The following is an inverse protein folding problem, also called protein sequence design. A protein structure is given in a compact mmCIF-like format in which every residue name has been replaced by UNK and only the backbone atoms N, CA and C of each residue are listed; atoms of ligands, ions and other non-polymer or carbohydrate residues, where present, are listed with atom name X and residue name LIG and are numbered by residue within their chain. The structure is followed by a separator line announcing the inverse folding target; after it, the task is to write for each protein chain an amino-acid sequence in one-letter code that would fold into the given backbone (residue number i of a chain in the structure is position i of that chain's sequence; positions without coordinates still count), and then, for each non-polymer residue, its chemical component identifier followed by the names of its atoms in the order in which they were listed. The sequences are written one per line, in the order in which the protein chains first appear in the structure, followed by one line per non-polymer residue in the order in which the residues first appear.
data_IF_490905503139
#
_entry.id   IF_490905503139
#
_cell.length_a   1.000
_cell.length_b   1.000
_cell.length_c   1.000
_cell.angle_alpha   90.00
_cell.angle_beta   90.00
_cell.angle_gamma   90.00
#
_symmetry.space_group_name_H-M   'P 1'
#
loop_
_entity.id
_entity.type
_entity.pdbx_description
1 polymer ?
#
# COMPACT_ATOMS: atom_id res chain seq x y z
N UNK A 1 -80.85 24.49 39.48
CA UNK A 1 -79.33 25.08 40.11
C UNK A 1 -79.56 23.79 41.21
N UNK A 2 -78.30 23.44 41.53
CA UNK A 2 -77.69 22.93 42.10
C UNK A 2 -75.71 22.98 42.17
N UNK A 3 -75.26 23.46 43.22
CA UNK A 3 -74.01 23.93 43.24
C UNK A 3 -73.14 23.18 43.93
N UNK A 4 -71.89 23.08 43.26
CA UNK A 4 -70.84 22.69 44.33
C UNK A 4 -70.45 21.71 45.21
N UNK A 5 -69.82 20.81 45.15
CA UNK A 5 -68.48 21.44 45.50
C UNK A 5 -67.49 19.49 46.07
N UNK A 6 -66.23 19.60 45.18
CA UNK A 6 -64.96 19.25 45.67
C UNK A 6 -64.58 17.85 46.23
N UNK A 7 -63.30 17.48 45.69
CA UNK A 7 -61.77 17.04 46.54
C UNK A 7 -62.02 15.72 46.68
N UNK A 8 -60.57 14.74 46.19
CA UNK A 8 -59.49 14.44 46.70
C UNK A 8 -59.45 12.86 46.19
N UNK A 9 -57.93 13.32 45.87
CA UNK A 9 -56.67 11.77 46.12
C UNK A 9 -56.62 10.90 44.55
N UNK A 10 -56.07 11.07 44.27
CA UNK A 10 -54.21 10.92 44.27
C UNK A 10 -54.10 8.96 43.90
N UNK A 11 -53.54 8.58 42.99
CA UNK A 11 -52.15 7.64 42.91
C UNK A 11 -52.17 7.10 41.25
N UNK A 12 -51.13 7.74 40.55
CA UNK A 12 -49.88 6.55 40.10
C UNK A 12 -50.63 5.30 39.71
N UNK A 13 -49.92 5.27 38.14
CA UNK A 13 -48.92 4.62 37.56
C UNK A 13 -48.82 4.23 35.73
N UNK A 14 -48.63 5.34 35.51
CA UNK A 14 -47.28 3.96 34.59
C UNK A 14 -47.15 3.72 33.21
N UNK A 15 -46.93 4.65 31.81
CA UNK A 15 -46.09 3.74 31.27
C UNK A 15 -47.38 3.36 30.17
N UNK A 16 -47.57 3.61 28.68
CA UNK A 16 -46.76 3.91 27.80
C UNK A 16 -46.70 5.10 27.04
N UNK A 17 -45.19 5.89 26.74
CA UNK A 17 -44.91 6.77 25.88
C UNK A 17 -44.52 6.15 24.12
N UNK A 18 -45.35 6.08 23.50
CA UNK A 18 -44.98 5.43 22.29
C UNK A 18 -44.19 6.79 21.64
N UNK A 19 -42.76 7.06 21.80
CA UNK A 19 -42.17 7.58 20.59
C UNK A 19 -41.96 7.26 19.99
N UNK A 20 -42.72 7.71 18.63
CA UNK A 20 -42.71 7.69 17.03
C UNK A 20 -41.59 7.72 16.58
N UNK A 21 -41.30 6.06 15.99
CA UNK A 21 -39.91 6.12 15.30
C UNK A 21 -39.86 7.24 14.35
N UNK A 22 -38.93 8.22 14.20
CA UNK A 22 -38.21 9.09 13.47
C UNK A 22 -37.40 8.24 12.76
N UNK A 23 -37.46 6.98 12.05
CA UNK A 23 -36.23 6.75 10.85
C UNK A 23 -35.93 7.94 10.07
N UNK A 24 -34.83 8.13 10.66
CA UNK A 24 -34.39 9.13 9.14
C UNK A 24 -33.66 8.13 8.57
N UNK A 25 -34.15 8.03 7.09
CA UNK A 25 -33.75 7.47 6.06
C UNK A 25 -32.89 8.23 5.49
N UNK A 26 -31.51 8.19 6.27
CA UNK A 26 -30.43 8.48 5.47
C UNK A 26 -30.06 7.72 4.02
N UNK A 27 -30.43 7.48 3.49
CA UNK A 27 -30.34 7.23 1.89
C UNK A 27 -29.05 7.43 1.58
N UNK A 28 -28.46 6.10 1.88
CA UNK A 28 -26.88 6.59 1.60
C UNK A 28 -26.54 7.21 0.36
N UNK A 29 -25.43 8.50 0.59
CA UNK A 29 -25.41 9.28 -0.59
C UNK A 29 -25.24 8.20 -1.91
N UNK A 30 -25.76 9.10 -2.58
CA UNK A 30 -25.96 8.11 -4.41
C UNK A 30 -24.04 8.10 -4.70
N UNK A 31 -23.55 6.63 -4.16
CA UNK A 31 -22.09 6.99 -4.11
C UNK A 31 -22.33 6.48 -5.54
N UNK A 32 -21.38 7.28 -6.87
CA UNK A 32 -21.21 6.87 -8.41
C UNK A 32 -19.60 5.55 -7.67
N UNK A 33 -19.86 4.77 -8.74
CA UNK A 33 -18.92 3.39 -8.49
C UNK A 33 -18.17 3.33 -9.63
N UNK A 34 -16.89 3.41 -9.52
CA UNK A 34 -16.09 3.19 -10.65
C UNK A 34 -16.04 2.02 -11.40
N UNK A 35 -16.56 1.62 -12.60
CA UNK A 35 -16.72 0.70 -13.31
C UNK A 35 -15.83 -0.52 -13.81
N UNK A 36 -14.34 0.49 -13.42
CA UNK A 36 -13.50 -0.91 -13.60
C UNK A 36 -12.78 -0.95 -12.32
N UNK A 37 -12.47 -0.22 -11.33
CA UNK A 37 -11.77 -0.36 -9.97
C UNK A 37 -12.97 -0.58 -9.06
N UNK A 38 -14.12 -0.70 -9.13
CA UNK A 38 -15.12 -0.91 -8.48
C UNK A 38 -15.01 -0.27 -6.77
N UNK A 39 -14.82 1.18 -6.87
CA UNK A 39 -14.47 1.91 -5.68
C UNK A 39 -15.27 3.35 -5.85
N UNK A 40 -15.74 3.58 -4.93
CA UNK A 40 -16.29 4.79 -5.11
C UNK A 40 -15.69 6.13 -5.87
N UNK A 41 -16.35 6.98 -6.39
CA UNK A 41 -15.82 8.12 -6.73
C UNK A 41 -16.18 9.43 -6.28
N UNK A 42 -15.42 9.66 -5.09
CA UNK A 42 -15.45 11.15 -4.34
C UNK A 42 -15.73 12.14 -4.64
N UNK A 43 -16.31 13.07 -4.26
CA UNK A 43 -16.30 14.30 -5.06
C UNK A 43 -15.33 15.57 -5.60
N UNK A 44 -14.29 14.75 -5.11
CA UNK A 44 -12.62 15.36 -5.52
C UNK A 44 -11.75 14.68 -6.41
N UNK A 45 -12.34 14.01 -7.41
CA UNK A 45 -11.36 12.74 -8.04
C UNK A 45 -12.24 13.34 -9.11
N UNK A 46 -11.41 13.48 -10.28
CA UNK A 46 -12.03 13.40 -11.75
C UNK A 46 -12.37 12.15 -12.11
N UNK A 47 -13.51 12.72 -12.52
CA UNK A 47 -14.46 11.44 -13.07
C UNK A 47 -15.07 11.82 -14.71
N UNK A 48 -14.33 10.70 -15.32
CA UNK A 48 -15.16 10.64 -16.80
C UNK A 48 -16.68 9.85 -16.84
N UNK A 49 -17.48 10.83 -18.08
CA UNK A 49 -18.39 9.65 -18.24
C UNK A 49 -17.94 8.50 -19.71
N UNK A 50 -18.52 7.11 -19.65
CA UNK A 50 -18.18 6.83 -20.78
C UNK A 50 -18.83 6.67 -21.67
N UNK A 51 -18.72 7.48 -23.15
CA UNK A 51 -19.20 7.63 -24.92
C UNK A 51 -19.26 6.33 -25.19
N UNK A 52 -20.15 6.40 -26.64
CA UNK A 52 -19.92 5.68 -27.54
C UNK A 52 -18.55 5.28 -27.84
N UNK A 53 -17.81 6.57 -28.15
CA UNK A 53 -16.43 6.17 -28.66
C UNK A 53 -15.39 5.38 -27.78
N UNK A 54 -15.57 6.06 -26.39
CA UNK A 54 -15.41 5.83 -24.77
C UNK A 54 -15.22 3.70 -24.68
N UNK A 55 -16.53 3.36 -24.82
CA UNK A 55 -16.66 2.07 -25.08
C UNK A 55 -15.93 1.21 -26.23
N UNK A 56 -16.04 1.73 -27.34
CA UNK A 56 -14.92 1.28 -28.40
C UNK A 56 -13.58 1.01 -27.75
N UNK A 57 -13.14 2.33 -26.86
CA UNK A 57 -11.77 2.05 -26.18
C UNK A 57 -11.55 1.44 -24.92
N UNK A 58 -12.45 1.15 -24.47
CA UNK A 58 -12.20 0.41 -23.29
C UNK A 58 -12.45 -1.28 -23.50
N UNK A 59 -13.39 -1.54 -24.44
CA UNK A 59 -13.12 -2.90 -25.21
C UNK A 59 -12.29 -3.70 -25.90
N UNK A 60 -11.50 -2.60 -26.89
CA UNK A 60 -10.06 -2.47 -27.39
C UNK A 60 -8.81 -2.98 -26.32
N UNK A 61 -9.09 -2.41 -25.28
CA UNK A 61 -7.91 -2.46 -23.85
C UNK A 61 -8.24 -4.05 -23.79
N UNK A 62 -9.52 -4.34 -23.39
CA UNK A 62 -9.99 -5.43 -23.01
C UNK A 62 -9.73 -6.45 -23.56
N UNK A 63 -10.12 -6.87 -24.95
CA UNK A 63 -9.82 -7.76 -26.13
C UNK A 63 -7.54 -8.16 -25.97
N UNK A 64 -6.85 -6.84 -26.14
CA UNK A 64 -5.62 -6.80 -25.58
C UNK A 64 -5.67 -7.38 -24.16
N UNK A 65 -6.08 -7.46 -23.02
CA UNK A 65 -5.83 -8.25 -22.28
C UNK A 65 -6.19 -9.49 -22.04
N UNK A 66 -6.77 -10.34 -22.75
CA UNK A 66 -7.15 -11.45 -23.00
C UNK A 66 -8.82 -11.63 -22.69
N UNK A 67 -9.79 -10.16 -22.59
CA UNK A 67 -11.36 -9.97 -22.64
C UNK A 67 -11.68 -10.82 -21.27
N UNK A 68 -11.41 -10.61 -20.06
CA UNK A 68 -11.80 -11.02 -18.92
C UNK A 68 -12.46 -9.80 -17.92
N UNK A 69 -12.70 -8.77 -18.58
CA UNK A 69 -13.58 -7.78 -17.89
C UNK A 69 -14.70 -7.26 -18.48
N UNK A 70 -15.72 -7.09 -17.51
CA UNK A 70 -16.41 -6.89 -17.82
C UNK A 70 -17.21 -6.00 -19.45
N UNK A 71 -18.21 -5.82 -19.52
CA UNK A 71 -19.30 -5.57 -20.82
C UNK A 71 -18.83 -3.97 -20.75
N UNK A 72 -18.40 -2.99 -21.37
CA UNK A 72 -18.11 -1.70 -20.94
C UNK A 72 -19.91 -1.54 -21.48
N UNK A 73 -20.35 -0.27 -20.81
CA UNK A 73 -21.66 0.31 -21.87
C UNK A 73 -21.20 1.84 -21.81
N UNK A 74 -22.67 2.31 -22.12
CA UNK A 74 -22.21 4.24 -22.33
C UNK A 74 -23.02 4.39 -21.02
N UNK A 75 -22.77 5.58 -20.48
CA UNK A 75 -23.51 5.99 -19.35
C UNK A 75 -22.50 5.81 -17.84
N UNK A 76 -21.48 4.36 -18.35
CA UNK A 76 -20.59 4.20 -16.68
C UNK A 76 -19.13 5.50 -16.56
N UNK A 77 -19.48 5.33 -15.32
CA UNK A 77 -18.82 6.28 -14.43
C UNK A 77 -17.35 6.05 -14.34
N UNK A 78 -16.00 6.64 -14.78
CA UNK A 78 -15.15 5.75 -14.40
C UNK A 78 -14.02 6.66 -13.41
N UNK A 79 -13.18 6.70 -12.64
CA UNK A 79 -12.18 7.28 -12.51
C UNK A 79 -11.01 7.34 -14.02
N UNK A 80 -11.08 9.45 -14.15
CA UNK A 80 -9.93 9.75 -15.23
C UNK A 80 -8.74 8.90 -15.44
N UNK A 81 -8.38 8.41 -14.19
CA UNK A 81 -7.31 7.89 -13.88
C UNK A 81 -7.47 6.66 -14.40
N UNK A 82 -8.43 5.55 -13.92
CA UNK A 82 -8.60 4.27 -13.67
C UNK A 82 -8.53 4.30 -15.34
N UNK A 83 -9.68 5.19 -16.57
CA UNK A 83 -9.42 5.20 -17.32
C UNK A 83 -8.33 5.24 -18.58
N UNK A 84 -7.37 5.57 -18.11
CA UNK A 84 -6.39 6.29 -18.33
C UNK A 84 -4.83 4.82 -18.49
N UNK A 85 -5.51 4.58 -17.14
CA UNK A 85 -4.20 3.34 -16.85
C UNK A 85 -4.76 2.11 -17.69
N UNK A 86 -6.07 1.71 -17.74
CA UNK A 86 -6.44 0.94 -18.67
C UNK A 86 -6.44 0.51 -19.56
N UNK A 87 -6.49 1.67 -20.52
CA UNK A 87 -6.39 1.90 -22.38
C UNK A 87 -4.88 2.38 -22.47
N UNK A 88 -3.78 2.34 -21.07
CA UNK A 88 -2.41 2.86 -22.31
C UNK A 88 -2.27 1.32 -22.09
N UNK A 89 -1.35 1.61 -23.17
CA UNK A 89 -0.29 0.46 -23.83
C UNK A 89 0.25 -0.29 -23.18
N UNK A 90 1.26 0.43 -22.29
CA UNK A 90 2.29 0.43 -21.56
C UNK A 90 1.79 -0.81 -20.45
N UNK A 91 0.49 -0.22 -19.70
CA UNK A 91 -0.14 -0.89 -18.85
C UNK A 91 -0.50 -2.50 -19.50
N UNK A 92 -1.26 -2.26 -20.55
CA UNK A 92 -1.51 -3.71 -21.70
C UNK A 92 -0.46 -4.74 -21.90
N UNK A 93 0.80 -4.45 -22.23
CA UNK A 93 1.76 -4.68 -22.45
C UNK A 93 2.27 -5.93 -21.04
N UNK A 94 2.47 -5.21 -20.06
CA UNK A 94 2.58 -5.44 -18.60
C UNK A 94 1.83 -6.40 -18.43
N UNK A 95 0.39 -6.62 -18.33
CA UNK A 95 -0.22 -7.91 -18.32
C UNK A 95 -0.42 -8.44 -19.08
N UNK A 96 0.20 -8.74 -20.58
CA UNK A 96 0.35 -9.32 -21.26
C UNK A 96 1.46 -10.58 -20.82
N UNK A 97 2.79 -9.79 -20.21
CA UNK A 97 4.07 -10.25 -20.17
C UNK A 97 3.36 -11.46 -18.18
N UNK A 98 2.53 -10.93 -17.82
CA UNK A 98 2.68 -11.05 -16.42
C UNK A 98 1.63 -12.90 -16.46
N UNK A 99 0.28 -12.34 -17.83
CA UNK A 99 -0.19 -13.79 -17.93
C UNK A 99 0.56 -15.41 -18.21
N UNK A 100 1.98 -14.55 -19.24
CA UNK A 100 2.35 -15.40 -19.96
C UNK A 100 3.42 -16.37 -19.18
N UNK A 101 3.41 -16.27 -17.22
CA UNK A 101 3.89 -16.76 -16.52
C UNK A 101 2.78 -17.70 -15.65
N UNK A 102 1.23 -18.05 -16.08
CA UNK A 102 0.11 -18.85 -15.44
C UNK A 102 -0.53 -20.02 -16.17
N UNK A 103 0.32 -20.71 -16.29
CA UNK A 103 -0.43 -21.94 -16.70
C UNK A 103 0.79 -22.95 -15.64
N UNK A 104 1.07 -23.25 -14.45
CA UNK A 104 1.26 -24.43 -13.86
C UNK A 104 0.74 -24.07 -12.52
N UNK A 105 -0.60 -23.63 -11.62
CA UNK A 105 -1.07 -23.95 -10.29
C UNK A 105 0.04 -25.07 -9.96
N UNK A 106 0.91 -25.30 -9.53
CA UNK A 106 1.46 -26.44 -8.90
C UNK A 106 1.13 -25.45 -8.09
N UNK A 107 1.13 -26.26 -6.61
CA UNK A 107 1.31 -25.63 -4.95
C UNK A 107 2.81 -24.87 -5.13
N UNK A 108 3.30 -23.47 -5.68
CA UNK A 108 4.92 -23.26 -5.26
C UNK A 108 5.23 -23.56 -4.26
N UNK A 109 5.43 -24.92 -3.83
CA UNK A 109 6.30 -24.79 -2.24
C UNK A 109 7.17 -23.60 -2.47
N UNK A 110 6.99 -22.65 -1.65
CA UNK A 110 8.16 -21.41 -2.06
C UNK A 110 9.12 -21.97 -1.29
N UNK A 111 10.41 -21.61 -2.53
CA UNK A 111 11.72 -22.28 -2.35
C UNK A 111 11.98 -21.73 -1.38
N UNK A 112 12.61 -21.68 -0.65
CA UNK A 112 13.82 -20.97 0.43
C UNK A 112 14.09 -19.86 -0.20
N UNK A 113 13.93 -19.97 -2.08
CA UNK A 113 14.36 -18.65 -2.46
C UNK A 113 13.14 -17.38 -2.82
N UNK A 114 11.79 -17.94 -2.79
CA UNK A 114 10.79 -17.26 -2.55
C UNK A 114 10.45 -16.41 -1.49
N UNK A 115 11.11 -16.33 -0.26
CA UNK A 115 11.43 -15.57 1.18
C UNK A 115 12.08 -14.43 0.05
N UNK A 116 12.20 -13.03 0.30
CA UNK A 116 13.08 -11.88 -0.28
C UNK A 116 14.16 -12.24 0.97
N UNK A 117 15.34 -12.20 0.30
CA UNK A 117 16.55 -12.59 0.91
C UNK A 117 17.17 -11.61 0.33
N UNK A 118 17.62 -10.84 1.75
CA UNK A 118 18.34 -9.78 1.73
C UNK A 118 19.51 -9.99 0.93
N UNK A 119 19.59 -8.88 -0.07
CA UNK A 119 20.83 -9.76 -1.09
C UNK A 119 21.97 -8.33 -0.94
N UNK A 120 23.17 -8.75 -0.57
CA UNK A 120 24.21 -7.58 -0.39
C UNK A 120 24.98 -6.91 -1.49
N UNK A 121 24.82 -7.05 -2.24
CA UNK A 121 24.70 -6.38 -3.78
C UNK A 121 23.89 -5.50 -4.30
N UNK A 122 22.33 -5.67 -3.60
CA UNK A 122 21.62 -4.88 -4.17
C UNK A 122 20.73 -4.12 -3.22
N UNK A 123 20.58 -4.69 -2.01
CA UNK A 123 19.94 -4.39 -0.69
C UNK A 123 20.97 -3.44 0.10
N UNK A 124 20.61 -2.00 0.11
CA UNK A 124 21.42 -1.65 1.53
C UNK A 124 21.16 -2.10 2.78
N UNK A 125 22.74 -2.21 3.10
CA UNK A 125 23.39 -3.19 4.46
C UNK A 125 22.53 -2.45 5.41
N UNK A 126 22.11 -1.03 5.41
CA UNK A 126 21.35 -0.26 6.92
C UNK A 126 20.32 -0.61 6.54
N UNK A 127 19.63 0.22 5.71
CA UNK A 127 18.06 0.17 5.17
C UNK A 127 17.73 -0.73 4.51
N UNK A 128 17.77 -1.86 4.38
CA UNK A 128 17.12 -3.28 3.77
C UNK A 128 16.19 -2.86 2.17
N UNK A 129 16.74 -1.57 1.85
CA UNK A 129 16.01 -1.04 0.71
C UNK A 129 16.82 -1.52 -0.79
N UNK A 130 16.32 -1.74 -1.55
CA UNK A 130 16.98 -2.15 -3.23
C UNK A 130 17.75 -0.52 -3.55
N UNK A 131 18.86 -0.85 -3.46
CA UNK A 131 20.06 0.58 -4.59
C UNK A 131 19.65 0.41 -5.57
N UNK A 132 18.87 -0.32 -6.58
CA UNK A 132 18.75 -0.25 -7.67
C UNK A 132 17.02 0.81 -8.08
N UNK A 133 16.25 0.83 -7.22
CA UNK A 133 15.09 1.10 -7.70
C UNK A 133 15.44 2.84 -7.42
N UNK A 134 16.24 3.27 -6.76
CA UNK A 134 16.59 4.90 -6.60
C UNK A 134 17.25 5.17 -8.25
N UNK A 135 17.95 4.89 -8.80
CA UNK A 135 18.60 5.00 -9.91
C UNK A 135 17.35 6.00 -10.98
N UNK A 136 16.57 5.90 -10.40
CA UNK A 136 15.49 6.71 -11.75
C UNK A 136 15.16 8.15 -10.99
N UNK A 137 15.45 8.59 -9.95
CA UNK A 137 15.91 9.92 -9.40
C UNK A 137 17.02 10.85 -9.15
N UNK A 138 18.14 10.43 -9.74
CA UNK A 138 19.05 11.23 -10.01
C UNK A 138 20.07 11.80 -8.85
N UNK A 139 19.98 10.98 -7.56
CA UNK A 139 20.88 11.58 -6.40
C UNK A 139 20.90 10.89 -5.43
N UNK A 140 20.82 9.34 -5.60
CA UNK A 140 20.84 8.32 -4.64
C UNK A 140 21.89 7.76 -4.42
N UNK A 141 23.41 8.09 -4.21
CA UNK A 141 24.52 7.92 -4.29
C UNK A 141 24.59 6.41 -3.65
N UNK A 142 24.85 5.55 -3.87
CA UNK A 142 25.69 4.16 -2.97
C UNK A 142 27.29 4.02 -3.40
N UNK A 143 27.16 3.35 -2.59
CA UNK A 143 28.91 2.73 -1.83
C UNK A 143 28.84 1.70 -1.79
N UNK A 144 29.70 0.87 -2.39
CA UNK A 144 30.41 -0.58 -1.71
C UNK A 144 31.37 -1.03 -0.69
N UNK A 145 31.01 -1.71 -0.12
CA UNK A 145 31.63 -1.89 1.29
C UNK A 145 32.93 -2.54 0.60
N UNK A 146 34.16 -1.63 0.40
CA UNK A 146 35.53 -2.14 -0.06
C UNK A 146 36.73 -2.89 0.40
N UNK A 147 36.68 -2.52 2.27
CA UNK A 147 37.49 -3.05 3.35
C UNK A 147 36.81 -3.69 4.48
N UNK A 148 37.75 -3.90 5.05
CA UNK A 148 37.74 -4.92 6.60
C UNK A 148 37.27 -3.86 7.69
N UNK A 149 37.74 -2.87 7.33
CA UNK A 149 38.21 -1.53 8.17
C UNK A 149 36.51 -0.92 7.95
N UNK A 150 35.95 -0.86 7.12
CA UNK A 150 34.40 -0.22 7.26
C UNK A 150 33.51 -1.07 7.57
N UNK A 151 33.87 -2.58 7.81
CA UNK A 151 33.12 -3.65 8.18
C UNK A 151 33.35 -2.99 10.22
N UNK A 152 34.41 -3.29 10.47
CA UNK A 152 34.78 -3.52 11.69
C UNK A 152 34.23 -1.92 12.59
N UNK A 153 33.94 -0.65 11.80
CA UNK A 153 33.73 0.77 11.92
C UNK A 153 31.67 0.33 11.86
N UNK A 154 31.58 -0.63 11.26
CA UNK A 154 29.67 -0.55 11.31
C UNK A 154 29.68 -1.44 12.82
N UNK A 155 30.84 -2.33 12.83
CA UNK A 155 30.02 -3.01 14.50
C UNK A 155 30.82 -2.37 15.11
N UNK A 156 31.50 -1.47 15.22
CA UNK A 156 31.61 -0.72 16.48
C UNK A 156 30.02 0.77 16.86
N UNK A 157 29.75 1.17 15.64
CA UNK A 157 28.74 1.85 15.88
C UNK A 157 27.44 0.88 16.05
N UNK A 158 27.36 -0.06 15.70
CA UNK A 158 26.27 -1.23 16.36
C UNK A 158 26.50 -1.26 18.08
N UNK A 159 27.63 -1.39 18.46
CA UNK A 159 27.74 -1.44 19.53
C UNK A 159 27.69 0.07 20.71
N UNK A 160 27.94 1.13 20.25
CA UNK A 160 27.81 2.43 20.60
C UNK A 160 26.39 2.89 20.63
N UNK A 161 25.63 2.36 19.73
CA UNK A 161 24.08 2.41 19.62
C UNK A 161 23.20 1.59 21.08
N UNK A 162 23.80 0.38 20.87
CA UNK A 162 23.86 0.00 22.30
C UNK A 162 22.71 -1.26 22.25
N UNK A 163 22.40 -2.33 22.62
CA UNK A 163 21.17 -3.00 22.81
C UNK A 163 19.32 -2.54 23.05
N UNK A 164 18.60 -3.25 22.15
CA UNK A 164 17.31 -2.09 21.81
C UNK A 164 17.11 -1.04 20.56
N UNK A 165 18.01 -0.54 20.25
CA UNK A 165 17.72 -0.09 18.60
C UNK A 165 17.72 -1.28 17.04
N UNK A 166 16.09 -0.72 16.77
CA UNK A 166 15.57 -2.55 16.06
C UNK A 166 16.55 -1.93 14.35
N UNK A 167 16.83 -1.03 14.14
CA UNK A 167 18.14 -0.80 13.06
C UNK A 167 19.60 -1.09 13.16
N UNK A 168 20.44 -0.60 14.24
CA UNK A 168 21.53 -1.50 14.93
C UNK A 168 21.46 -3.09 15.09
N UNK A 169 19.95 -3.84 15.55
CA UNK A 169 20.23 -4.98 15.37
C UNK A 169 20.20 -5.87 14.14
N UNK A 170 19.37 -5.18 13.10
CA UNK A 170 19.31 -5.59 12.13
C UNK A 170 20.39 -5.53 11.19
N UNK A 171 21.22 -4.44 11.64
CA UNK A 171 22.59 -4.28 10.79
C UNK A 171 23.59 -5.21 11.57
N UNK A 172 23.26 -5.09 12.88
CA UNK A 172 24.36 -6.08 13.12
C UNK A 172 23.63 -7.67 12.77
N UNK A 173 22.65 -8.46 13.05
CA UNK A 173 22.35 -9.41 11.83
C UNK A 173 23.21 -10.01 10.70
N UNK A 174 22.47 -8.76 9.58
CA UNK A 174 23.44 -8.94 8.33
C UNK A 174 24.61 -8.77 8.31
N UNK A 175 25.62 -8.34 9.30
CA UNK A 175 26.73 -8.28 9.45
C UNK A 175 27.36 -9.51 9.44
N UNK A 176 26.65 -10.08 11.19
CA UNK A 176 26.80 -11.51 11.69
C UNK A 176 26.37 -12.47 10.31
N UNK A 177 25.82 -12.62 9.57
CA UNK A 177 24.98 -13.22 8.48
C UNK A 177 26.20 -13.28 7.29
N UNK A 178 26.63 -12.14 6.81
CA UNK A 178 27.43 -12.15 5.91
C UNK A 178 28.74 -12.92 6.26
N UNK A 179 29.41 -12.49 7.29
CA UNK A 179 30.79 -12.73 7.98
C UNK A 179 31.74 -11.67 7.57
N UNK A 180 31.91 -11.04 6.00
CA UNK A 180 32.35 -10.77 5.35
C UNK A 180 31.82 -10.05 4.27
N UNK A 181 31.84 -8.68 4.25
CA UNK A 181 30.97 -7.72 3.50
C UNK A 181 31.81 -7.21 2.47
N UNK A 182 32.73 -7.25 2.35
CA UNK A 182 33.68 -6.63 0.84
C UNK A 182 33.39 -7.64 0.49
N UNK A 183 33.30 -9.19 0.73
CA UNK A 183 33.50 -10.76 -0.10
C UNK A 183 31.65 -10.65 -0.71
N UNK A 184 31.02 -10.20 0.13
CA UNK A 184 29.32 -10.31 0.34
C UNK A 184 29.25 -9.50 -1.06
N UNK A 185 29.95 -8.09 -1.67
CA UNK A 185 29.80 -7.03 -2.12
C UNK A 185 28.82 -6.38 -1.73
N UNK A 186 28.77 -6.02 -0.21
CA UNK A 186 28.00 -5.13 0.28
C UNK A 186 27.47 -3.52 0.20
N UNK A 187 26.70 -2.84 -0.21
CA UNK A 187 26.36 -1.93 -0.15
C UNK A 187 25.69 -0.66 0.64
N UNK A 188 25.88 0.05 0.46
CA UNK A 188 24.82 1.06 1.09
C UNK A 188 24.96 2.50 0.86
N UNK A 189 23.49 2.89 1.12
CA UNK A 189 23.17 4.59 0.65
C UNK A 189 24.25 5.32 1.55
N UNK A 190 24.52 6.42 1.03
CA UNK A 190 25.35 7.68 1.91
C UNK A 190 24.67 8.36 2.69
N UNK A 191 23.18 8.73 2.18
CA UNK A 191 22.64 8.98 3.46
C UNK A 191 22.51 8.02 4.93
N UNK A 192 22.29 6.99 4.02
CA UNK A 192 22.02 5.85 5.50
C UNK A 192 23.43 5.87 6.21
N UNK A 193 24.48 5.88 5.88
CA UNK A 193 25.48 5.71 6.94
C UNK A 193 25.94 7.20 7.76
N UNK A 194 25.36 8.31 6.70
CA UNK A 194 25.36 9.77 7.76
C UNK A 194 24.60 9.91 8.53
N UNK A 195 23.14 9.03 8.67
CA UNK A 195 22.17 8.76 9.46
C UNK A 195 22.60 7.98 10.73
N UNK A 196 22.96 6.88 10.42
CA UNK A 196 23.40 5.58 11.50
C UNK A 196 24.43 6.19 12.14
N UNK A 197 25.71 7.21 11.68
CA UNK A 197 26.97 7.32 12.05
C UNK A 197 26.06 8.70 12.92
N UNK A 198 25.36 9.81 13.12
CA UNK A 198 24.62 10.31 13.77
C UNK A 198 23.63 10.07 14.40
N UNK A 199 23.53 9.20 14.73
CA UNK A 199 22.06 8.76 15.66
C UNK A 199 20.94 8.81 15.30
N UNK A 200 20.04 9.38 13.87
CA UNK A 200 19.34 10.66 13.69
C UNK A 200 18.32 8.79 13.25
N UNK A 201 17.34 8.37 13.90
CA UNK A 201 16.49 7.43 13.61
C UNK A 201 15.50 7.42 12.94
N UNK A 202 16.05 6.79 11.80
CA UNK A 202 14.77 6.49 10.88
C UNK A 202 13.49 5.82 11.60
N UNK A 203 12.63 6.97 11.68
CA UNK A 203 11.26 6.41 11.83
C UNK A 203 10.75 5.94 10.19
N UNK A 204 10.75 4.59 10.01
CA UNK A 204 10.46 3.64 9.23
C UNK A 204 9.57 2.37 9.57
N UNK A 205 8.67 2.89 9.13
CA UNK A 205 7.50 1.44 9.24
C UNK A 205 8.21 -0.27 8.58
N UNK A 206 8.73 -0.75 9.27
CA UNK A 206 9.02 -2.09 8.98
C UNK A 206 7.52 -2.66 9.02
N UNK A 207 7.33 -3.03 7.76
CA UNK A 207 6.20 -3.90 7.22
C UNK A 207 6.59 -5.25 6.80
#
# INVERSE_FOLDING_TARGET
MATQHNHAKRSKSTSELSLDLHLTSSDPPDVDICALCNHTLNDGQKKTTVTNKGVAGLQKASRARGGSRPDFYTGQILHTRCRHDYCNQNSIRRDFNRKGEHWSAAKKTSLRSSTNKFDFANDCLLCGRCTRDLRKKGDVSFYQIRTSSCQANLELLCLQIGPGDKLAETVKGRIEYAQNLCAAGAVYHQQCNINFRTGKIFHWHIS
#
